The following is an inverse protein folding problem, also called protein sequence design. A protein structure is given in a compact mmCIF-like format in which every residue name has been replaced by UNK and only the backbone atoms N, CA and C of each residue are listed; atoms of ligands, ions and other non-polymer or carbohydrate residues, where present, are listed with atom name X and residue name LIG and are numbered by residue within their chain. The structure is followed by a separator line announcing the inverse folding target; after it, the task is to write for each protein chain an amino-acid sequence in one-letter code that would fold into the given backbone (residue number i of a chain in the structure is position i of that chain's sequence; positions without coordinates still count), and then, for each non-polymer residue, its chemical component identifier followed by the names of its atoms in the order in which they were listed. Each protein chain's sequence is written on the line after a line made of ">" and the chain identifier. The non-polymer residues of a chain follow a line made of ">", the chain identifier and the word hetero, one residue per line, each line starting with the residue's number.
data_IF_478794274783
#
_entry.id   IF_478794274783
#
_cell.length_a   1.000
_cell.length_b   1.000
_cell.length_c   1.000
_cell.angle_alpha   90.00
_cell.angle_beta   90.00
_cell.angle_gamma   90.00
#
_symmetry.space_group_name_H-M   'P 1'
#
loop_
_entity.id
_entity.type
_entity.pdbx_description
1 polymer ?
#
# COMPACT_ATOMS: atom_id res chain seq x y z
N UNK A 1 6.15 -0.49 -23.69
CA UNK A 1 5.52 -2.03 -23.74
C UNK A 1 4.66 -1.95 -22.76
N UNK A 2 3.66 -2.57 -22.62
CA UNK A 2 3.15 -3.26 -21.60
C UNK A 2 3.15 -4.51 -21.26
N UNK A 3 3.60 -5.55 -20.53
CA UNK A 3 3.37 -6.82 -20.39
C UNK A 3 2.30 -7.85 -19.72
N UNK A 4 1.47 -8.55 -20.67
CA UNK A 4 0.23 -9.64 -20.06
C UNK A 4 0.87 -11.03 -20.20
N UNK A 5 0.02 -11.78 -19.78
CA UNK A 5 0.10 -13.29 -19.91
C UNK A 5 0.25 -13.83 -21.23
N UNK A 6 -0.54 -13.14 -22.02
CA UNK A 6 -0.61 -13.20 -23.67
C UNK A 6 0.50 -12.84 -24.31
N UNK A 7 1.70 -12.15 -23.84
CA UNK A 7 2.71 -11.34 -24.34
C UNK A 7 3.07 -12.34 -25.22
N UNK A 8 4.46 -12.06 -26.05
CA UNK A 8 5.05 -12.90 -26.52
C UNK A 8 6.62 -12.98 -25.85
N UNK A 9 7.22 -14.24 -25.81
CA UNK A 9 8.59 -13.93 -24.87
C UNK A 9 9.57 -13.22 -25.12
N UNK A 10 9.74 -11.76 -23.70
CA UNK A 10 11.04 -10.76 -24.32
C UNK A 10 12.11 -11.27 -25.13
N UNK A 11 12.78 -10.82 -25.99
CA UNK A 11 14.11 -10.44 -26.73
C UNK A 11 15.33 -10.68 -25.29
N UNK A 12 16.32 -10.97 -25.89
CA UNK A 12 17.34 -10.69 -24.93
C UNK A 12 17.82 -9.56 -25.34
N UNK A 13 17.83 -8.76 -25.92
CA UNK A 13 18.01 -7.31 -25.96
C UNK A 13 16.82 -5.89 -25.51
N UNK A 14 17.77 -5.42 -24.34
CA UNK A 14 16.71 -4.52 -24.15
C UNK A 14 16.68 -3.18 -25.14
N UNK A 15 17.27 -3.16 -26.31
CA UNK A 15 17.03 -2.00 -27.14
C UNK A 15 16.22 -2.37 -28.05
N UNK A 16 15.52 -3.33 -28.21
CA UNK A 16 14.29 -3.31 -29.03
C UNK A 16 12.92 -3.33 -28.18
N UNK A 17 13.12 -2.36 -27.14
CA UNK A 17 12.15 -2.31 -25.91
C UNK A 17 12.74 -0.51 -25.78
N UNK A 18 12.36 0.06 -26.76
CA UNK A 18 13.15 1.62 -26.83
C UNK A 18 12.24 2.33 -25.72
N UNK A 19 11.23 2.58 -25.21
CA UNK A 19 10.24 2.97 -24.65
C UNK A 19 10.27 2.20 -23.23
N UNK A 20 11.02 1.30 -22.98
CA UNK A 20 10.70 0.55 -21.86
C UNK A 20 9.62 -0.60 -21.85
N UNK A 21 9.59 -1.02 -20.24
CA UNK A 21 8.77 -2.60 -20.56
C UNK A 21 8.02 -1.60 -18.89
N UNK A 22 6.62 -2.14 -19.21
CA UNK A 22 6.01 -2.06 -17.69
C UNK A 22 5.46 -3.55 -17.21
N UNK A 23 5.57 -4.28 -16.33
CA UNK A 23 5.02 -4.99 -15.74
C UNK A 23 3.86 -5.04 -15.18
N UNK A 24 2.93 -5.41 -14.94
CA UNK A 24 1.89 -5.42 -13.84
C UNK A 24 2.39 -6.54 -12.45
N UNK A 25 2.48 -6.14 -11.57
CA UNK A 25 2.94 -8.24 -10.50
C UNK A 25 1.78 -7.56 -9.95
N UNK A 26 0.92 -9.00 -9.32
CA UNK A 26 0.22 -8.81 -8.13
C UNK A 26 1.71 -9.18 -6.66
N UNK A 27 1.49 -8.44 -6.25
CA UNK A 27 2.40 -8.07 -5.04
C UNK A 27 1.97 -8.94 -3.49
N UNK A 28 2.62 -10.09 -3.47
CA UNK A 28 2.30 -11.16 -2.23
C UNK A 28 2.68 -10.31 -1.13
N UNK A 29 1.56 -10.80 -0.39
CA UNK A 29 1.31 -10.76 0.85
C UNK A 29 2.76 -10.70 1.99
N UNK A 30 3.07 -9.81 3.12
CA UNK A 30 4.05 -9.48 3.66
C UNK A 30 5.55 -8.90 2.95
N UNK A 31 5.35 -8.58 1.14
CA UNK A 31 6.49 -8.29 0.86
C UNK A 31 6.43 -6.54 0.85
N UNK A 32 7.33 -5.98 0.73
CA UNK A 32 7.56 -4.93 0.40
C UNK A 32 7.68 -4.72 -1.01
N UNK A 33 7.08 -3.17 -2.03
CA UNK A 33 7.35 -2.74 -2.82
C UNK A 33 8.59 -2.75 -3.17
N UNK A 34 9.85 -2.81 -2.58
CA UNK A 34 11.09 -2.61 -2.62
C UNK A 34 11.48 -4.16 -2.82
N UNK A 35 11.00 -5.15 -2.28
CA UNK A 35 11.23 -6.30 -2.34
C UNK A 35 10.96 -7.35 -4.04
N UNK A 36 9.95 -6.19 -4.41
CA UNK A 36 8.85 -7.22 -5.52
C UNK A 36 10.43 -6.21 -7.04
N UNK A 37 10.66 -5.01 -6.32
CA UNK A 37 11.56 -4.00 -7.44
C UNK A 37 13.38 -4.72 -7.29
N UNK A 38 13.60 -5.47 -6.36
CA UNK A 38 14.93 -6.25 -6.01
C UNK A 38 15.12 -7.60 -7.00
N UNK A 39 14.03 -8.25 -7.03
CA UNK A 39 13.72 -9.85 -7.35
C UNK A 39 13.47 -9.21 -8.94
N UNK A 40 12.60 -8.31 -9.28
CA UNK A 40 12.63 -8.56 -11.16
C UNK A 40 13.89 -7.75 -11.43
N UNK A 41 14.23 -6.59 -10.70
CA UNK A 41 15.59 -6.13 -11.31
C UNK A 41 16.87 -7.31 -11.37
N UNK A 42 16.78 -8.27 -10.68
CA UNK A 42 18.09 -9.46 -10.33
C UNK A 42 17.59 -10.27 -11.90
N UNK A 43 16.39 -10.32 -12.21
CA UNK A 43 15.88 -11.39 -13.48
C UNK A 43 15.79 -10.74 -14.41
N UNK A 44 15.44 -8.99 -14.19
CA UNK A 44 15.84 -8.22 -15.79
C UNK A 44 17.37 -8.19 -16.18
N UNK A 45 17.94 -7.91 -15.14
CA UNK A 45 20.13 -7.90 -15.24
C UNK A 45 20.21 -9.26 -15.83
N UNK A 46 19.97 -10.48 -15.70
CA UNK A 46 20.37 -11.77 -16.01
C UNK A 46 19.76 -11.97 -17.30
N UNK A 47 18.32 -11.09 -17.54
CA UNK A 47 17.48 -11.39 -18.68
C UNK A 47 18.36 -10.86 -20.06
N UNK A 48 18.69 -9.71 -19.42
CA UNK A 48 19.32 -8.57 -20.78
C UNK A 48 20.34 -8.46 -20.86
N UNK A 49 21.65 -9.37 -19.89
CA UNK A 49 22.67 -8.86 -19.60
C UNK A 49 23.41 -7.64 -19.62
N UNK A 50 22.51 -7.02 -19.14
CA UNK A 50 22.76 -4.95 -18.70
C UNK A 50 22.72 -4.65 -17.22
N UNK A 51 24.21 -4.77 -16.63
CA UNK A 51 24.11 -4.94 -15.32
C UNK A 51 23.54 -3.20 -14.31
N UNK A 52 23.61 -2.40 -15.58
CA UNK A 52 22.98 -1.01 -15.21
C UNK A 52 21.74 -0.57 -15.43
N UNK A 53 20.81 -1.85 -15.49
CA UNK A 53 19.26 -1.94 -16.14
C UNK A 53 18.33 -0.52 -14.64
N UNK A 54 17.59 0.20 -15.35
CA UNK A 54 16.92 0.77 -14.03
C UNK A 54 15.78 0.43 -13.98
N UNK A 55 14.96 -0.02 -12.39
CA UNK A 55 14.02 -0.74 -12.34
C UNK A 55 13.92 0.27 -11.62
N UNK A 56 11.98 0.56 -11.57
CA UNK A 56 11.61 1.26 -10.72
C UNK A 56 10.07 0.63 -10.45
N UNK A 57 8.86 1.32 -9.88
CA UNK A 57 7.60 1.27 -9.60
C UNK A 57 6.51 1.94 -9.42
N UNK A 58 5.78 2.23 -10.43
CA UNK A 58 4.79 3.11 -10.11
C UNK A 58 3.64 2.72 -8.77
N UNK A 59 3.65 3.40 -7.74
CA UNK A 59 2.92 3.44 -6.86
C UNK A 59 3.82 2.35 -5.77
N UNK A 60 3.13 2.64 -4.51
CA UNK A 60 3.68 1.84 -3.52
C UNK A 60 2.59 1.08 -2.65
N UNK A 61 2.85 -0.10 -2.65
CA UNK A 61 1.60 -0.90 -1.80
C UNK A 61 2.56 -1.15 -0.16
N UNK A 62 1.57 -1.25 0.44
CA UNK A 62 1.81 -1.55 1.72
C UNK A 62 2.65 -2.71 2.44
N UNK A 63 3.33 -3.21 2.89
CA UNK A 63 3.47 -4.80 2.97
C UNK A 63 2.83 -6.05 3.28
N UNK A 64 1.32 -5.31 4.17
CA UNK A 64 -0.27 -6.22 4.51
C UNK A 64 -0.63 -6.41 3.12
N UNK A 65 -0.85 -4.97 2.05
CA UNK A 65 -1.32 -4.86 0.77
C UNK A 65 -1.32 -6.00 0.21
N UNK A 66 -1.87 -6.80 -0.88
CA UNK A 66 -1.74 -7.65 -2.34
C UNK A 66 -2.06 -6.71 -2.72
N UNK A 67 -2.19 -7.02 -4.51
CA UNK A 67 -2.69 -6.11 -5.79
C UNK A 67 -1.41 -6.06 -6.90
N UNK A 68 -2.04 -5.33 -7.68
CA UNK A 68 -1.25 -4.60 -8.66
C UNK A 68 0.00 -3.91 -8.61
N UNK A 69 1.02 -3.71 -8.71
CA UNK A 69 1.88 -3.07 -8.62
C UNK A 69 2.97 -2.77 -9.78
N UNK A 70 2.88 -1.95 -10.64
CA UNK A 70 3.16 -1.44 -11.91
C UNK A 70 4.78 -1.14 -12.12
N UNK A 71 5.37 -2.21 -12.21
CA UNK A 71 7.24 -2.57 -12.51
C UNK A 71 7.78 -1.84 -13.55
N UNK A 72 8.19 -0.86 -13.79
CA UNK A 72 8.83 -0.40 -14.59
C UNK A 72 10.07 -0.71 -15.28
N UNK A 73 11.03 -1.17 -16.44
CA UNK A 73 11.98 -1.33 -16.89
C UNK A 73 12.51 -0.71 -17.55
N UNK A 74 13.85 -0.01 -17.84
CA UNK A 74 14.64 1.21 -18.97
C UNK A 74 14.08 2.15 -18.95
N UNK A 75 13.58 3.07 -20.00
CA UNK A 75 13.19 4.25 -19.83
C UNK A 75 11.48 4.27 -19.48
N UNK A 76 10.84 3.17 -19.60
CA UNK A 76 9.07 3.10 -18.86
C UNK A 76 9.78 3.96 -17.18
N UNK A 77 10.71 3.65 -16.54
CA UNK A 77 10.55 4.06 -15.25
C UNK A 77 10.35 5.48 -15.11
N UNK A 78 10.38 6.17 -16.60
CA UNK A 78 10.03 8.22 -16.41
C UNK A 78 8.83 8.05 -16.48
N UNK A 79 7.89 7.17 -16.60
CA UNK A 79 6.36 6.91 -16.75
C UNK A 79 5.75 6.88 -15.29
N UNK A 80 6.79 6.77 -14.15
CA UNK A 80 6.33 6.13 -12.57
C UNK A 80 5.26 7.32 -12.10
N UNK A 81 5.56 8.58 -12.62
CA UNK A 81 4.82 9.42 -12.12
C UNK A 81 3.48 9.79 -12.67
N UNK A 82 3.61 9.95 -13.95
CA UNK A 82 2.52 9.46 -14.82
C UNK A 82 0.97 8.65 -14.47
N UNK A 83 1.93 7.33 -14.53
CA UNK A 83 1.25 5.97 -14.10
C UNK A 83 0.61 6.22 -12.38
N UNK A 84 1.33 7.08 -11.77
CA UNK A 84 1.30 7.14 -10.18
C UNK A 84 -0.36 8.16 -10.18
N UNK A 85 -0.64 9.21 -11.41
CA UNK A 85 -1.31 10.45 -11.36
C UNK A 85 -2.89 9.92 -11.50
N UNK A 86 -2.67 8.43 -12.29
CA UNK A 86 -4.46 7.65 -12.62
C UNK A 86 -5.10 6.71 -10.98
N UNK A 87 -6.17 6.66 -11.82
CA UNK A 87 -7.12 6.24 -10.96
C UNK A 87 -6.61 5.00 -10.13
N UNK A 88 -7.28 5.02 -8.74
CA UNK A 88 -7.03 3.58 -7.89
C UNK A 88 -8.17 2.53 -7.29
N UNK A 89 -8.27 1.56 -7.40
CA UNK A 89 -9.12 0.95 -7.00
C UNK A 89 -8.16 0.42 -6.19
N UNK A 90 -9.22 -0.07 -4.40
CA UNK A 90 -8.60 -0.67 -3.63
C UNK A 90 -10.19 -1.01 -2.60
N UNK A 91 -9.94 -2.91 -2.47
CA UNK A 91 -10.44 -3.53 -1.45
C UNK A 91 -9.88 -2.95 -0.26
N UNK A 92 -11.13 -2.48 0.70
CA UNK A 92 -10.13 -2.33 2.42
C UNK A 92 -11.05 -3.27 3.58
N UNK A 93 -10.49 -3.95 4.12
CA UNK A 93 -10.72 -4.65 5.29
C UNK A 93 -10.86 -3.33 6.46
N UNK A 94 -12.07 -3.49 7.18
CA UNK A 94 -12.00 -2.15 8.54
C UNK A 94 -12.17 -2.83 9.61
N UNK A 95 -11.94 -3.02 10.62
CA UNK A 95 -12.15 -3.42 11.97
C UNK A 95 -12.66 -2.39 12.89
N UNK A 96 -13.88 -2.28 13.11
CA UNK A 96 -14.49 -1.23 14.47
C UNK A 96 -14.08 -1.79 15.55
N UNK A 97 -13.99 -0.56 16.68
CA UNK A 97 -14.02 -1.19 18.28
C UNK A 97 -12.38 -1.55 18.47
N UNK A 98 -11.74 -0.96 17.81
CA UNK A 98 -10.19 -1.30 18.13
C UNK A 98 -9.09 0.22 16.94
N UNK A 99 -8.00 0.55 17.82
CA UNK A 99 -7.12 1.25 16.72
C UNK A 99 -5.62 0.93 16.68
N UNK A 100 -5.22 1.03 15.91
CA UNK A 100 -3.37 0.56 16.26
C UNK A 100 -2.26 1.69 15.63
N UNK A 101 -1.20 2.11 15.86
CA UNK A 101 -0.26 3.17 15.73
C UNK A 101 -0.03 3.33 14.58
N UNK A 102 0.10 2.41 13.49
CA UNK A 102 0.16 2.29 11.97
C UNK A 102 -0.85 2.42 11.27
N UNK A 103 -2.79 2.18 11.72
CA UNK A 103 -3.83 2.17 11.36
C UNK A 103 -4.04 0.87 10.18
N UNK A 104 -3.32 -0.28 10.65
CA UNK A 104 -3.25 -1.50 10.11
C UNK A 104 -2.84 -2.59 10.83
N UNK A 105 -2.76 -3.70 10.62
CA UNK A 105 -2.34 -4.86 11.54
C UNK A 105 -0.73 -5.47 11.39
N UNK A 106 0.09 -3.90 11.24
CA UNK A 106 1.73 -4.17 11.35
C UNK A 106 2.18 -4.22 12.67
N UNK A 107 1.30 -3.36 13.76
CA UNK A 107 1.00 -2.66 14.96
C UNK A 107 0.07 -3.30 15.76
N UNK A 108 0.03 -3.52 16.97
CA UNK A 108 -0.74 -3.97 18.10
C UNK A 108 -1.85 -3.15 18.52
N UNK A 109 -2.53 -3.67 19.07
CA UNK A 109 -4.06 -2.66 19.10
C UNK A 109 -3.44 -2.03 20.44
N UNK A 110 -3.63 -0.29 20.25
CA UNK A 110 -3.13 0.37 21.37
C UNK A 110 -4.72 0.62 21.89
N UNK A 111 -5.18 0.83 22.10
CA UNK A 111 -6.93 1.54 22.11
C UNK A 111 -7.60 0.80 21.86
N UNK A 112 -9.22 0.36 22.54
CA UNK A 112 -10.25 -0.13 22.24
C UNK A 112 -11.05 0.59 22.61
N UNK A 113 -12.45 0.38 21.71
CA UNK A 113 -13.71 1.43 21.84
C UNK A 113 -15.09 0.89 21.60
N UNK A 114 -16.26 0.86 22.59
CA UNK A 114 -17.33 0.67 21.97
C UNK A 114 -18.29 0.47 20.45
N UNK A 115 -18.03 -0.60 19.76
CA UNK A 115 -18.76 -0.82 18.71
C UNK A 115 -19.85 -1.75 18.18
N UNK A 116 -20.73 -1.99 19.76
CA UNK A 116 -22.02 -2.80 19.50
C UNK A 116 -22.72 -2.23 18.34
N UNK A 117 -22.90 -0.88 18.71
CA UNK A 117 -23.96 -0.05 18.00
C UNK A 117 -23.81 0.35 16.33
N UNK A 118 -22.57 -0.22 15.69
CA UNK A 118 -22.40 -0.53 14.58
C UNK A 118 -23.03 -1.34 13.91
N UNK A 119 -23.53 -0.70 12.72
CA UNK A 119 -25.21 -1.66 11.88
C UNK A 119 -23.75 -1.33 10.27
N UNK A 120 -24.69 -2.78 9.47
CA UNK A 120 -24.32 -2.47 7.97
C UNK A 120 -25.01 -0.88 7.59
N UNK A 121 -25.91 -0.62 8.11
CA UNK A 121 -27.04 0.91 7.91
C UNK A 121 -26.23 1.70 7.89
N UNK A 122 -25.40 1.71 9.25
CA UNK A 122 -25.11 2.77 9.81
C UNK A 122 -23.52 3.16 9.30
N UNK A 123 -23.14 2.14 8.58
CA UNK A 123 -21.68 2.10 7.75
C UNK A 123 -22.07 2.77 6.66
N UNK A 124 -23.11 2.16 5.52
CA UNK A 124 -23.80 2.95 4.24
C UNK A 124 -23.72 4.07 4.35
N UNK A 125 -24.75 4.82 5.36
CA UNK A 125 -25.43 5.76 5.86
C UNK A 125 -24.05 6.83 5.66
N UNK A 126 -22.71 6.58 6.28
CA UNK A 126 -22.05 7.16 6.59
C UNK A 126 -20.80 7.34 4.94
N UNK A 127 -20.77 6.22 4.28
CA UNK A 127 -20.23 6.26 3.15
C UNK A 127 -20.10 7.56 2.38
N UNK A 128 -21.36 7.91 2.01
CA UNK A 128 -21.88 9.38 1.01
C UNK A 128 -20.78 10.55 1.77
N UNK A 129 -20.59 10.73 2.44
CA UNK A 129 -19.70 12.04 3.72
C UNK A 129 -18.36 11.88 3.32
N UNK A 130 -17.66 10.74 2.18
CA UNK A 130 -16.21 10.39 2.41
C UNK A 130 -16.33 10.87 0.51
N UNK A 131 -17.22 10.77 -0.15
CA UNK A 131 -17.38 10.92 -1.61
C UNK A 131 -16.84 12.02 -1.83
N UNK A 132 -16.20 12.58 -2.89
CA UNK A 132 -15.75 13.46 -3.49
C UNK A 132 -14.43 14.24 -3.00
N UNK A 133 -14.17 15.29 -3.08
CA UNK A 133 -12.78 16.33 -2.76
C UNK A 133 -12.63 16.71 -1.08
N UNK A 134 -11.81 16.35 -1.10
CA UNK A 134 -11.18 16.39 0.66
C UNK A 134 -9.95 16.52 0.68
N UNK A 135 -9.65 17.03 1.92
CA UNK A 135 -8.07 17.11 2.66
C UNK A 135 -8.08 16.61 3.37
N UNK A 136 -6.46 15.59 3.26
CA UNK A 136 -6.26 14.22 3.48
C UNK A 136 -4.58 15.05 4.52
N UNK A 137 -4.43 14.77 5.31
CA UNK A 137 -3.07 14.23 6.20
C UNK A 137 -3.27 12.57 6.45
N UNK A 138 -2.06 12.55 5.57
CA UNK A 138 -1.66 10.94 5.85
C UNK A 138 -1.38 10.70 7.52
N UNK A 139 -1.12 9.49 7.04
CA UNK A 139 -0.61 8.77 8.79
C UNK A 139 0.52 9.32 8.57
N UNK A 140 1.39 9.46 10.22
CA UNK A 140 3.55 8.91 10.34
C UNK A 140 3.46 8.06 9.04
N UNK A 141 2.97 7.28 9.74
CA UNK A 141 3.46 5.56 9.14
C UNK A 141 2.95 5.69 7.66
N UNK A 142 3.47 6.42 7.08
CA UNK A 142 2.88 6.34 5.79
C UNK A 142 4.66 6.74 4.62
N UNK A 143 4.48 6.56 2.94
CA UNK A 143 5.57 6.85 2.18
C UNK A 143 5.75 8.26 2.10
N UNK A 144 4.91 9.01 2.73
CA UNK A 144 5.31 10.76 2.50
C UNK A 144 6.56 11.02 3.02
N UNK A 145 7.12 12.07 2.88
CA UNK A 145 8.50 12.58 3.26
C UNK A 145 7.89 14.12 3.60
N UNK A 146 9.26 14.13 4.60
CA UNK A 146 9.30 15.29 5.40
C UNK A 146 10.84 15.23 5.88
N UNK A 147 11.28 16.37 4.61
CA UNK A 147 12.64 17.26 4.69
C UNK A 147 13.78 16.12 4.32
N UNK A 148 13.34 15.26 3.01
CA UNK A 148 14.30 14.00 2.26
C UNK A 148 14.35 12.81 3.49
N UNK A 149 13.18 12.88 4.71
CA UNK A 149 13.11 11.56 5.50
C UNK A 149 11.81 11.17 5.18
N UNK A 150 11.66 10.00 5.02
CA UNK A 150 10.18 9.09 5.06
C UNK A 150 9.75 9.15 6.41
N UNK A 151 8.36 9.52 6.02
CA UNK A 151 7.79 10.03 7.64
C UNK A 151 7.43 8.63 8.68
N UNK A 152 7.72 7.13 7.66
CA UNK A 152 7.73 6.24 8.52
C UNK A 152 8.84 5.19 9.23
N UNK A 153 10.11 6.17 8.87
CA UNK A 153 11.34 6.63 9.48
C UNK A 153 11.01 7.38 10.88
N UNK A 154 9.89 7.95 10.87
CA UNK A 154 10.01 9.47 11.78
C UNK A 154 9.26 8.46 12.78
N UNK A 155 8.05 7.97 12.64
CA UNK A 155 7.52 7.18 12.89
C UNK A 155 8.04 6.14 14.15
N UNK A 156 8.92 5.04 13.17
CA UNK A 156 9.72 4.35 14.21
C UNK A 156 10.92 4.92 15.18
N UNK A 157 11.38 6.21 14.76
CA UNK A 157 11.69 6.61 15.88
C UNK A 157 11.10 7.34 16.71
N UNK A 158 9.99 7.84 16.64
CA UNK A 158 8.98 8.36 17.99
C UNK A 158 8.33 6.80 18.67
N UNK A 159 8.37 6.02 17.99
CA UNK A 159 7.56 4.73 18.69
C UNK A 159 8.66 3.74 19.62
N UNK A 160 9.91 3.85 19.37
CA UNK A 160 10.78 3.48 19.85
C UNK A 160 11.24 4.00 20.86
N UNK A 161 11.66 5.52 21.04
CA UNK A 161 11.78 6.23 22.00
C UNK A 161 11.04 6.49 22.96
N UNK A 162 9.89 6.33 22.52
CA UNK A 162 8.33 6.19 24.00
C UNK A 162 8.42 5.08 24.49
N UNK A 163 8.69 3.94 23.79
CA UNK A 163 8.19 2.41 23.96
C UNK A 163 9.04 2.25 25.42
N UNK A 164 9.97 2.78 25.34
CA UNK A 164 10.77 2.30 26.67
C UNK A 164 10.67 3.18 27.89
N UNK A 165 9.12 4.21 27.97
CA UNK A 165 9.02 4.58 29.28
C UNK A 165 7.24 5.07 29.42
N UNK A 166 6.47 4.68 28.07
CA UNK A 166 4.98 4.68 28.08
C UNK A 166 4.78 4.66 26.72
N UNK A 167 3.34 3.56 26.46
CA UNK A 167 3.03 3.36 25.21
C UNK A 167 2.51 3.87 24.59
N UNK A 168 2.88 4.58 23.22
CA UNK A 168 3.28 5.10 21.67
C UNK A 168 1.27 5.11 21.94
N UNK A 169 0.48 5.84 21.92
CA UNK A 169 -0.76 5.86 21.26
C UNK A 169 -0.80 6.58 19.74
N UNK A 170 -2.01 5.87 18.96
CA UNK A 170 -2.06 6.51 17.68
C UNK A 170 -2.26 8.11 17.63
N UNK A 171 -2.95 8.66 18.57
CA UNK A 171 -3.22 9.93 19.14
C UNK A 171 -1.96 11.04 18.98
N UNK A 172 -0.62 10.28 19.60
CA UNK A 172 0.44 11.45 19.30
C UNK A 172 1.17 11.26 18.37
N UNK A 173 1.01 9.94 17.44
CA UNK A 173 1.32 10.20 15.83
C UNK A 173 0.10 10.86 15.20
N UNK A 174 -0.71 10.88 15.48
CA UNK A 174 -1.50 11.69 14.73
C UNK A 174 -1.45 13.00 14.80
N UNK A 175 -1.02 13.89 16.25
CA UNK A 175 -0.77 14.81 16.43
C UNK A 175 0.62 15.72 15.59
N UNK A 176 1.71 14.71 15.60
CA UNK A 176 3.16 14.30 14.57
C UNK A 176 2.47 14.92 13.32
N UNK A 177 1.93 13.72 13.04
CA UNK A 177 1.54 13.92 11.17
C UNK A 177 0.99 15.27 11.01
N UNK A 178 -0.24 15.77 11.94
CA UNK A 178 -0.70 17.10 11.86
C UNK A 178 0.40 18.15 11.46
N UNK A 179 1.59 18.10 12.65
CA UNK A 179 2.25 18.78 12.26
C UNK A 179 3.68 18.99 11.65
N UNK A 180 3.92 17.69 11.19
CA UNK A 180 5.09 17.55 10.11
C UNK A 180 4.95 17.24 8.48
N UNK A 181 3.30 16.41 8.56
CA UNK A 181 2.94 16.61 6.90
C UNK A 181 2.13 17.33 5.94
N UNK A 182 2.24 17.77 5.18
CA UNK A 182 1.60 18.58 4.35
C UNK A 182 -0.20 17.92 4.02
N UNK A 183 -1.14 18.55 3.92
CA UNK A 183 -2.27 18.34 3.51
C UNK A 183 -2.19 18.00 1.92
N UNK A 184 -2.61 16.95 1.83
CA UNK A 184 -2.80 16.14 0.38
C UNK A 184 -4.51 16.32 -0.59
N UNK A 185 -4.36 17.05 -1.37
CA UNK A 185 -6.22 17.15 -2.12
C UNK A 185 -6.31 15.63 -2.46
N UNK A 186 -7.45 14.90 -2.10
CA UNK A 186 -7.91 13.83 -2.72
C UNK A 186 -9.49 13.88 -3.38
N UNK A 187 -9.48 12.93 -3.88
CA UNK A 187 -10.51 12.91 -4.63
C UNK A 187 -11.44 11.59 -4.75
N UNK A 188 -12.38 11.06 -4.19
CA UNK A 188 -12.92 9.81 -3.79
C UNK A 188 -14.11 9.81 -4.80
N UNK A 189 -14.14 8.73 -6.17
CA UNK A 189 -15.06 9.02 -6.90
C UNK A 189 -16.50 8.04 -6.30
N UNK A 190 -15.66 6.80 -5.99
CA UNK A 190 -16.76 5.60 -5.69
C UNK A 190 -16.82 5.12 -4.25
N UNK A 191 -17.50 4.63 -3.46
CA UNK A 191 -17.07 4.00 -2.13
C UNK A 191 -18.46 3.12 -2.14
N UNK A 192 -18.18 2.11 -1.84
CA UNK A 192 -19.20 0.70 -1.63
C UNK A 192 -19.15 0.02 -0.42
N UNK A 193 -19.95 -0.65 0.41
CA UNK A 193 -20.00 -1.39 1.25
C UNK A 193 -19.91 -3.00 0.65
N UNK A 194 -19.16 -3.46 0.06
CA UNK A 194 -19.02 -4.63 -0.27
C UNK A 194 -19.59 -5.96 0.91
N UNK A 195 -19.17 -6.11 2.27
CA UNK A 195 -19.44 -6.81 2.82
C UNK A 195 -19.76 -6.18 4.34
N UNK A 196 -20.77 -6.99 5.59
CA UNK A 196 -20.23 -6.30 6.99
C UNK A 196 -20.79 -7.60 7.51
N UNK A 197 -19.39 -8.18 7.75
CA UNK A 197 -20.02 -9.60 9.45
C UNK A 197 -19.47 -9.12 10.83
N UNK A 198 -20.89 -9.94 10.95
CA UNK A 198 -21.04 -8.96 12.59
C UNK A 198 -19.98 -9.52 13.53
N UNK A 199 -20.28 -9.99 15.01
CA UNK A 199 -18.98 -10.10 15.92
C UNK A 199 -18.03 -11.52 15.72
N UNK A 200 -18.34 -12.46 15.34
CA UNK A 200 -18.22 -13.51 15.28
C UNK A 200 -17.46 -14.48 14.07
N UNK A 201 -17.79 -13.68 12.96
CA UNK A 201 -17.76 -14.69 11.66
C UNK A 201 -16.03 -13.91 10.70
N UNK A 202 -15.50 -12.48 11.36
CA UNK A 202 -14.56 -12.17 10.11
C UNK A 202 -12.87 -12.40 10.02
N UNK A 203 -12.35 -11.94 11.76
CA UNK A 203 -11.02 -11.94 12.17
C UNK A 203 -10.15 -13.25 11.66
N UNK A 204 -10.55 -14.25 11.53
CA UNK A 204 -10.08 -15.59 11.09
C UNK A 204 -9.86 -16.27 10.11
N UNK A 205 -10.70 -15.94 9.27
CA UNK A 205 -10.81 -16.59 7.96
C UNK A 205 -9.95 -15.76 6.26
N UNK A 206 -9.73 -14.54 6.56
CA UNK A 206 -8.69 -13.87 5.41
C UNK A 206 -7.60 -14.00 5.83
N UNK A 207 -7.18 -14.30 6.91
CA UNK A 207 -5.65 -14.37 6.88
C UNK A 207 -4.99 -16.00 6.57
N UNK A 208 -6.21 -16.79 6.25
CA UNK A 208 -6.06 -18.32 6.00
C UNK A 208 -6.01 -18.70 4.52
N UNK A 209 -6.68 -17.55 3.51
CA UNK A 209 -7.26 -17.83 2.08
C UNK A 209 -6.28 -17.64 1.18
N UNK A 210 -4.92 -17.28 2.04
CA UNK A 210 -3.14 -17.07 1.00
C UNK A 210 -2.45 -18.53 1.28
N UNK A 211 -2.93 -19.33 1.82
CA UNK A 211 -1.57 -20.45 1.95
C UNK A 211 -1.85 -21.70 0.99
N UNK A 212 -2.90 -21.93 -0.02
CA UNK A 212 -3.50 -22.90 -0.74
C UNK A 212 -3.43 -22.46 -2.55
N UNK A 213 -2.23 -22.14 -3.12
CA UNK A 213 -1.84 -22.67 -4.29
C UNK A 213 -0.50 -23.10 -4.55
N UNK A 214 -0.83 -24.60 -4.34
CA UNK A 214 0.29 -25.10 -5.13
C UNK A 214 1.55 -25.41 -5.03
N UNK A 215 2.88 -25.99 -4.42
CA UNK A 215 3.85 -26.72 -5.39
C UNK A 215 3.39 -27.59 -6.23
N UNK A 216 4.25 -28.42 -7.07
CA UNK A 216 5.45 -28.30 -7.03
C UNK A 216 6.34 -27.42 -8.56
#
# INVERSE_FOLDING_TARGET
>A
MILNPDSAPLTRDIADYPEGIIIPIDKPYRWTSADVIRKVKYAAIRHFGKKNLKVGHAGTLDPLATGVLLVCIGKATKLAEELQSHDKEYVAGVTFGATTPSYDLEKEIDRFFPHEHISAEAVENALPAFIGEQDQIAPLFSAKSVDGVRAYELARKLYKANSENESVQSSDLDTAAEQLLRVSRINITELELLSFAGRNEGLMDSATRGTEAGGP
#
